data_IF_546821088305
#
_entry.id   IF_546821088305
#
_cell.length_a   1.000
_cell.length_b   1.000
_cell.length_c   1.000
_cell.angle_alpha   90.00
_cell.angle_beta   90.00
_cell.angle_gamma   90.00
#
_symmetry.space_group_name_H-M   'P 1'
#
loop_
_entity.id
_entity.type
_entity.pdbx_description
1 polymer ?
#
# COMPACT_ATOMS: atom_id res chain seq x y z
N UNK A 1 -5.06 4.40 -13.11
CA UNK A 1 -4.97 3.03 -13.91
C UNK A 1 -4.11 2.53 -12.32
N UNK A 2 -4.12 1.53 -12.09
CA UNK A 2 -3.32 0.27 -10.89
C UNK A 2 -2.92 -0.34 -11.83
N UNK A 3 -1.69 -0.44 -11.47
CA UNK A 3 -1.34 -2.18 -11.86
C UNK A 3 -0.60 -2.78 -10.80
N UNK A 4 -0.57 -3.94 -10.52
CA UNK A 4 -0.17 -4.75 -9.40
C UNK A 4 0.75 -5.49 -9.84
N UNK A 5 2.19 -5.38 -9.47
CA UNK A 5 2.92 -6.73 -9.86
C UNK A 5 3.37 -7.24 -8.48
N UNK A 6 3.64 -8.66 -8.21
CA UNK A 6 4.41 -8.69 -6.62
C UNK A 6 5.67 -8.30 -6.10
N UNK A 7 5.16 -7.68 -4.99
CA UNK A 7 6.42 -6.70 -4.19
C UNK A 7 6.29 -5.57 -5.25
N UNK A 8 5.54 -4.84 -5.98
CA UNK A 8 5.41 -3.51 -6.34
C UNK A 8 4.09 -3.24 -6.68
N UNK A 9 2.82 -2.40 -6.29
CA UNK A 9 1.91 -1.38 -6.68
C UNK A 9 2.22 -0.27 -7.58
N UNK A 10 2.03 -0.09 -8.80
CA UNK A 10 1.79 0.99 -9.21
C UNK A 10 0.17 1.65 -9.56
N UNK A 11 0.07 3.01 -8.86
CA UNK A 11 -1.30 3.66 -8.76
C UNK A 11 -1.39 4.72 -9.56
N UNK A 12 -1.87 4.97 -10.73
CA UNK A 12 -1.26 6.70 -11.48
C UNK A 12 -3.15 7.08 -11.16
N UNK A 13 -3.33 7.93 -10.96
CA UNK A 13 -4.61 8.97 -11.43
C UNK A 13 -4.22 10.10 -12.43
N UNK A 14 -5.12 10.46 -13.23
CA UNK A 14 -4.99 11.63 -14.20
C UNK A 14 -6.39 12.42 -13.75
N UNK A 15 -6.21 13.44 -13.54
CA UNK A 15 -7.37 14.60 -12.78
C UNK A 15 -7.82 14.36 -14.68
N UNK A 16 -8.94 14.08 -14.66
CA UNK A 16 -10.60 14.82 -15.72
C UNK A 16 -11.10 16.00 -15.49
N UNK A 17 -11.01 16.44 -14.34
CA UNK A 17 -11.38 18.22 -13.88
C UNK A 17 -10.56 18.74 -13.26
N UNK A 18 -10.91 19.76 -12.85
CA UNK A 18 -9.80 20.69 -12.03
C UNK A 18 -9.91 21.09 -10.54
N UNK A 19 -11.19 19.67 -10.00
CA UNK A 19 -11.15 19.37 -8.85
C UNK A 19 -10.60 18.25 -8.54
N UNK A 20 -10.32 17.28 -9.70
CA UNK A 20 -9.46 16.21 -9.42
C UNK A 20 -8.00 16.72 -9.26
N UNK A 21 -7.37 15.41 -8.78
CA UNK A 21 -5.60 15.49 -8.18
C UNK A 21 -4.94 14.31 -9.54
N UNK A 22 -4.20 14.47 -9.96
CA UNK A 22 -2.91 14.08 -10.41
C UNK A 22 -2.14 13.62 -10.06
N UNK A 23 -2.25 12.38 -9.88
CA UNK A 23 -1.11 11.42 -9.23
C UNK A 23 -0.11 10.68 -10.30
N UNK A 24 0.77 10.08 -9.07
CA UNK A 24 1.62 9.11 -9.84
C UNK A 24 2.19 8.35 -8.60
N UNK A 25 2.11 6.93 -8.02
CA UNK A 25 2.38 6.49 -6.35
C UNK A 25 3.07 5.19 -7.25
N UNK A 26 4.39 4.54 -6.82
CA UNK A 26 4.43 3.22 -6.40
C UNK A 26 5.06 3.07 -5.00
N UNK A 27 4.01 2.02 -4.72
CA UNK A 27 4.38 1.23 -3.38
C UNK A 27 5.56 -0.12 -3.84
N UNK A 28 6.25 -0.23 -3.16
CA UNK A 28 7.47 -0.69 -3.44
C UNK A 28 7.84 -1.38 -2.14
N UNK A 29 7.69 -2.98 -1.85
CA UNK A 29 7.59 -3.60 -0.71
C UNK A 29 7.88 -5.16 -0.70
N UNK A 30 9.21 -4.74 0.36
CA UNK A 30 9.95 -6.09 0.04
C UNK A 30 10.16 -6.84 1.73
N UNK A 31 10.28 -8.06 1.67
CA UNK A 31 10.66 -8.96 2.96
C UNK A 31 11.84 -7.99 3.85
N UNK A 32 11.75 -7.75 4.83
CA UNK A 32 12.97 -7.22 5.53
C UNK A 32 12.54 -7.39 6.84
N UNK A 33 13.87 -7.24 8.10
CA UNK A 33 13.83 -7.30 9.16
C UNK A 33 14.35 -6.22 9.85
N UNK A 34 13.21 -5.71 10.91
CA UNK A 34 13.80 -4.61 11.93
C UNK A 34 15.24 -4.76 12.30
N UNK A 35 15.79 -3.68 12.94
CA UNK A 35 16.61 -3.77 14.29
C UNK A 35 16.37 -4.63 15.27
N UNK A 36 15.45 -4.91 15.73
CA UNK A 36 14.69 -6.12 16.86
C UNK A 36 15.10 -7.72 16.20
N UNK A 37 15.12 -7.37 15.32
CA UNK A 37 15.15 -9.03 14.32
C UNK A 37 13.56 -9.65 14.09
N UNK A 38 12.96 -8.74 13.90
CA UNK A 38 11.33 -9.25 13.77
C UNK A 38 11.14 -9.67 12.58
N UNK A 39 10.74 -9.89 11.63
CA UNK A 39 10.11 -10.23 10.14
C UNK A 39 9.12 -9.20 9.74
N UNK A 40 8.90 -8.79 9.14
CA UNK A 40 7.81 -7.29 8.57
C UNK A 40 8.40 -7.10 7.17
N UNK A 41 7.74 -6.32 6.57
CA UNK A 41 7.79 -5.96 5.16
C UNK A 41 8.10 -4.72 5.37
N UNK A 42 9.25 -3.61 4.73
CA UNK A 42 9.59 -2.71 4.27
C UNK A 42 8.97 -2.36 3.14
N UNK A 43 8.15 -1.20 3.13
CA UNK A 43 7.18 -0.38 2.39
C UNK A 43 8.01 0.90 1.93
N UNK A 44 8.38 1.43 0.52
CA UNK A 44 8.59 2.62 -0.10
C UNK A 44 7.74 2.78 -0.67
N UNK A 45 6.90 4.06 -0.48
CA UNK A 45 5.84 4.80 -1.25
C UNK A 45 6.94 5.91 -1.80
N UNK A 46 6.94 5.84 -3.05
CA UNK A 46 7.21 6.89 -3.65
C UNK A 46 6.48 7.43 -5.20
N UNK A 47 6.81 8.66 -5.39
CA UNK A 47 6.58 9.05 -7.01
C UNK A 47 5.82 10.67 -6.78
N UNK A 48 5.11 11.14 -7.46
CA UNK A 48 4.81 12.21 -7.84
C UNK A 48 2.82 12.70 -7.47
N UNK A 49 2.61 13.63 -6.88
CA UNK A 49 1.70 14.15 -6.47
C UNK A 49 1.59 16.02 -6.60
N UNK A 50 0.63 16.14 -7.93
CA UNK A 50 0.38 17.31 -8.76
C UNK A 50 1.68 18.23 -8.40
N UNK A 51 3.05 17.58 -9.03
CA UNK A 51 4.20 17.88 -9.75
C UNK A 51 4.83 18.24 -8.35
N UNK A 52 4.79 17.98 -7.00
CA UNK A 52 5.57 17.25 -5.63
C UNK A 52 5.74 15.90 -5.84
N UNK A 53 6.92 15.54 -5.86
CA UNK A 53 7.73 14.61 -5.57
C UNK A 53 7.91 14.17 -3.84
N UNK A 54 7.08 12.56 -3.74
CA UNK A 54 7.08 12.21 -2.80
C UNK A 54 7.97 10.76 -2.70
N UNK A 55 8.78 10.36 -1.40
CA UNK A 55 9.37 9.56 -1.22
C UNK A 55 9.46 8.87 0.50
N UNK A 56 8.68 8.12 1.10
CA UNK A 56 8.80 7.78 2.00
C UNK A 56 8.79 6.53 2.42
N UNK A 57 9.63 6.01 2.94
CA UNK A 57 9.84 4.71 3.32
C UNK A 57 9.34 4.44 4.66
N UNK A 58 8.73 3.47 5.19
CA UNK A 58 8.12 2.99 6.52
C UNK A 58 7.93 1.73 6.44
N UNK A 59 8.40 0.94 7.64
CA UNK A 59 8.93 -0.54 7.84
C UNK A 59 7.34 -0.91 8.44
N UNK A 60 6.88 -2.31 8.48
CA UNK A 60 5.81 -2.68 9.45
C UNK A 60 6.49 -4.07 9.11
N UNK A 61 6.21 -4.51 10.43
CA UNK A 61 6.11 -5.82 11.40
C UNK A 61 4.99 -6.55 10.75
N UNK A 62 5.12 -7.70 11.01
CA UNK A 62 4.63 -9.40 10.01
C UNK A 62 2.88 -9.03 10.41
N UNK A 63 2.56 -8.18 11.75
CA UNK A 63 1.36 -8.25 12.69
C UNK A 63 0.56 -7.21 11.91
N UNK A 64 1.58 -6.00 11.75
CA UNK A 64 0.72 -4.98 11.34
C UNK A 64 1.18 -4.60 9.45
N UNK A 65 1.25 -6.07 9.17
CA UNK A 65 1.72 -5.76 7.25
C UNK A 65 0.49 -5.52 6.51
N UNK A 66 -0.30 -5.83 7.13
CA UNK A 66 -2.35 -5.88 7.05
C UNK A 66 -2.56 -4.50 7.02
N UNK A 67 -2.16 -3.72 7.95
CA UNK A 67 -2.18 -2.30 8.38
C UNK A 67 -1.87 -1.44 7.17
N UNK A 68 -1.12 -1.85 6.16
CA UNK A 68 -0.53 -1.05 5.13
C UNK A 68 -1.44 0.19 4.27
N UNK A 69 -2.30 -0.15 4.50
CA UNK A 69 -2.94 0.95 3.67
C UNK A 69 -3.61 2.06 4.21
N UNK A 70 -3.63 2.02 5.95
CA UNK A 70 -3.77 3.29 6.46
C UNK A 70 -2.66 3.97 6.59
N UNK A 71 -1.32 3.59 6.64
CA UNK A 71 -0.34 4.15 6.39
C UNK A 71 -0.08 4.92 5.11
N UNK A 72 -0.14 4.12 4.36
CA UNK A 72 0.05 4.45 2.48
C UNK A 72 -1.47 5.92 2.58
N UNK A 73 -2.62 5.80 3.25
CA UNK A 73 -3.25 6.77 3.23
C UNK A 73 -3.04 8.22 4.22
N UNK A 74 -2.57 7.71 4.94
CA UNK A 74 -1.57 9.00 5.97
C UNK A 74 -0.70 9.93 4.71
N UNK A 75 0.42 9.21 4.75
CA UNK A 75 1.32 9.94 3.62
C UNK A 75 0.84 10.30 2.64
N UNK A 76 0.00 10.16 1.42
CA UNK A 76 -0.90 10.64 0.77
C UNK A 76 -1.44 11.89 0.48
N UNK A 77 -2.37 11.82 2.43
CA UNK A 77 -2.97 12.99 3.03
C UNK A 77 -1.92 14.09 3.42
N UNK A 78 -1.54 13.40 3.78
CA UNK A 78 0.19 14.58 4.15
C UNK A 78 0.24 15.30 3.22
N UNK A 79 0.95 14.82 2.00
CA UNK A 79 0.94 15.42 0.22
C UNK A 79 -0.07 15.78 -0.38
N UNK A 80 -1.50 15.89 0.52
CA UNK A 80 -2.25 16.82 -0.16
C UNK A 80 -3.49 16.02 -1.14
N UNK A 81 -3.56 14.72 -1.15
CA UNK A 81 -4.30 13.60 -1.61
C UNK A 81 -5.39 13.42 -0.31
N UNK A 82 -6.67 13.72 -0.69
CA UNK A 82 -7.70 13.70 -0.32
C UNK A 82 -7.82 11.78 0.09
N UNK A 83 -8.29 11.64 1.44
CA UNK A 83 -8.20 9.98 1.46
C UNK A 83 -9.16 9.41 0.63
N UNK A 84 -10.60 10.16 0.18
CA UNK A 84 -11.99 10.17 -0.56
C UNK A 84 -11.41 10.01 -2.14
N UNK A 85 -10.38 10.87 -2.67
CA UNK A 85 -9.44 10.34 -3.79
C UNK A 85 -8.26 9.48 -4.30
N UNK A 86 -7.55 8.92 -2.92
CA UNK A 86 -6.42 7.62 -3.17
C UNK A 86 -7.41 6.05 -3.47
N UNK A 87 -7.44 5.96 -4.54
CA UNK A 87 -7.53 4.73 -5.10
C UNK A 87 -6.77 3.37 -4.48
N UNK A 88 -6.59 3.40 -3.48
CA UNK A 88 -5.90 2.34 -2.79
C UNK A 88 -6.57 1.37 -2.39
N UNK A 89 -7.86 2.05 -1.56
CA UNK A 89 -9.27 1.90 -0.54
C UNK A 89 -9.94 0.97 -1.88
N UNK A 90 -10.12 1.19 -2.72
CA UNK A 90 -11.37 1.13 -3.92
C UNK A 90 -11.15 0.17 -5.00
N UNK A 91 -10.09 0.15 -5.46
CA UNK A 91 -9.86 -1.04 -6.14
C UNK A 91 -9.29 -2.44 -4.73
N UNK A 92 -10.54 -3.54 -4.43
CA UNK A 92 -10.15 -4.45 -3.74
C UNK A 92 -9.54 -5.42 -4.55
N UNK A 93 -9.17 -5.36 -6.07
CA UNK A 93 -8.36 -6.51 -6.36
C UNK A 93 -7.28 -6.38 -6.25
N UNK A 94 -6.52 -5.32 -6.52
CA UNK A 94 -4.95 -5.28 -5.84
C UNK A 94 -4.59 -5.41 -4.55
N UNK A 95 -5.88 -4.95 -3.77
CA UNK A 95 -5.29 -5.30 -2.26
C UNK A 95 -5.50 -6.84 -1.85
N UNK A 96 -6.64 -7.64 -2.62
CA UNK A 96 -6.55 -8.89 -2.69
C UNK A 96 -4.74 -9.43 -2.66
N UNK A 97 -4.78 -9.09 -4.70
CA UNK A 97 -3.38 -9.59 -4.53
C UNK A 97 -2.10 -9.15 -3.43
N UNK A 98 -1.82 -7.78 -2.74
CA UNK A 98 -0.89 -7.53 -2.11
C UNK A 98 -0.99 -8.62 -0.90
N UNK A 99 -1.93 -8.72 -0.40
CA UNK A 99 -2.44 -9.75 0.59
C UNK A 99 -1.77 -10.73 0.54
N UNK A 100 -2.06 -11.95 -0.19
CA UNK A 100 -1.73 -12.76 -0.87
C UNK A 100 -0.18 -12.78 -1.20
N UNK A 101 0.26 -11.71 -1.68
CA UNK A 101 1.56 -12.15 -1.78
C UNK A 101 2.64 -11.84 -0.51
N UNK A 102 2.30 -10.74 0.06
CA UNK A 102 2.76 -9.92 1.71
C UNK A 102 2.46 -11.41 2.45
N UNK A 103 1.66 -12.46 2.16
CA UNK A 103 1.49 -13.76 3.14
C UNK A 103 2.36 -14.74 2.41
N UNK A 104 2.35 -14.97 1.34
CA UNK A 104 3.76 -15.88 0.86
C UNK A 104 5.03 -15.33 1.30
N UNK A 105 5.30 -14.39 1.09
CA UNK A 105 6.52 -13.75 1.28
C UNK A 105 7.10 -13.48 2.73
N UNK A 106 5.90 -13.79 3.92
CA UNK A 106 6.12 -13.95 5.27
C UNK A 106 6.06 -15.32 5.48
N UNK A 107 5.97 -15.89 4.51
CA UNK A 107 5.43 -17.09 4.96
C UNK A 107 4.51 -17.56 6.15
N UNK A 108 3.60 -16.81 5.75
CA UNK A 108 2.31 -17.16 6.97
C UNK A 108 1.42 -18.52 6.46
N UNK A 109 1.37 -19.32 7.42
CA UNK A 109 0.95 -20.59 7.26
C UNK A 109 -0.59 -20.50 7.19
N UNK A 110 -1.15 -20.90 5.68
CA UNK A 110 -2.28 -21.02 5.51
C UNK A 110 -3.12 -22.59 6.18
N UNK A 111 -3.89 -21.94 7.20
CA UNK A 111 -4.83 -22.90 8.41
C UNK A 111 -5.54 -22.34 9.46
N UNK A 112 -4.80 -21.01 9.89
CA UNK A 112 -5.97 -19.77 10.36
C UNK A 112 -6.57 -19.51 9.62
N UNK A 113 -8.03 -19.87 9.58
CA UNK A 113 -9.35 -19.04 8.75
C UNK A 113 -9.07 -17.74 9.34
N UNK A 114 -8.81 -16.72 7.78
CA UNK A 114 -8.96 -15.51 7.52
C UNK A 114 -10.54 -15.27 7.66
N UNK A 115 -11.10 -14.62 9.18
CA UNK A 115 -12.45 -14.46 9.43
C UNK A 115 -13.01 -13.31 8.61
N UNK A 116 -13.34 -13.60 7.85
CA UNK A 116 -13.60 -12.38 6.59
C UNK A 116 -15.13 -11.39 7.48
N UNK A 117 -15.45 -12.06 8.55
CA UNK A 117 -16.66 -11.16 8.85
C UNK A 117 -16.09 -10.24 9.95
N UNK A 118 -14.67 -9.71 9.79
CA UNK A 118 -14.10 -8.27 10.51
C UNK A 118 -13.88 -7.28 8.87
N UNK A 119 -14.42 -7.47 8.41
CA UNK A 119 -14.53 -6.34 7.21
C UNK A 119 -16.14 -5.86 7.25
N UNK A 120 -16.85 -5.40 7.91
CA UNK A 120 -17.54 -4.50 8.20
C UNK A 120 -17.70 -3.50 7.15
#
# INVERSE_FOLDING_TARGET
MAMFEPGHLHIERHALTKDDVSYNIHLDYEVSKNPKGEKGIQFTMHGSIQGKELKEPFFLPKEEAYNFASNVTKIAEKYGIPKEKIAIGSSHEHYDLMFEDIRTQLNMKSGDPIDLEKFE
#
